data_IF_360298240473
#
_entry.id   IF_360298240473
#
_cell.length_a   1.000
_cell.length_b   1.000
_cell.length_c   1.000
_cell.angle_alpha   90.00
_cell.angle_beta   90.00
_cell.angle_gamma   90.00
#
_symmetry.space_group_name_H-M   'P 1'
#
loop_
_entity.id
_entity.type
_entity.pdbx_description
1 polymer ?
#
# COMPACT_ATOMS: atom_id res chain seq x y z
N UNK A 1 -11.39 9.02 31.02
CA UNK A 1 -10.53 9.11 32.36
C UNK A 1 -8.89 8.96 32.04
N UNK A 2 -8.30 9.48 32.59
CA UNK A 2 -6.77 9.64 32.81
C UNK A 2 -6.37 8.81 34.10
N UNK A 3 -5.96 7.81 33.55
CA UNK A 3 -5.23 6.29 34.94
C UNK A 3 -4.20 7.06 35.30
N UNK A 4 -3.19 7.64 34.50
CA UNK A 4 -1.75 7.69 35.12
C UNK A 4 -0.78 6.97 34.81
N UNK A 5 0.84 7.13 35.56
CA UNK A 5 1.76 5.72 35.29
C UNK A 5 1.29 4.85 35.82
N UNK A 6 0.78 3.23 35.09
CA UNK A 6 0.34 2.55 35.93
C UNK A 6 1.67 1.01 35.51
N UNK A 7 1.95 -0.19 35.75
CA UNK A 7 2.76 -0.90 35.73
C UNK A 7 1.46 -1.73 34.27
N UNK A 8 2.32 -2.89 33.44
CA UNK A 8 1.19 -3.57 32.63
C UNK A 8 0.51 -4.54 32.76
N UNK A 9 0.60 -4.62 34.26
CA UNK A 9 -0.16 -6.10 34.86
C UNK A 9 -1.22 -5.25 35.32
N UNK A 10 -1.14 -4.25 35.90
CA UNK A 10 -2.03 -3.33 36.78
C UNK A 10 -3.12 -2.76 35.58
N UNK A 11 -2.69 -2.22 34.61
CA UNK A 11 -3.33 -1.73 33.21
C UNK A 11 -4.33 -3.02 32.61
N UNK A 12 -3.80 -4.18 32.44
CA UNK A 12 -4.48 -5.10 31.81
C UNK A 12 -5.67 -5.36 32.93
N UNK A 13 -5.40 -5.39 33.92
CA UNK A 13 -6.31 -5.77 35.20
C UNK A 13 -7.35 -4.89 35.57
N UNK A 14 -7.13 -3.64 35.45
CA UNK A 14 -8.25 -2.28 34.67
C UNK A 14 -8.52 -2.57 33.66
N UNK A 15 -7.70 -2.94 32.87
CA UNK A 15 -8.76 -3.00 31.59
C UNK A 15 -9.96 -3.72 31.12
N UNK A 16 -9.81 -5.32 31.97
CA UNK A 16 -10.61 -6.14 32.41
C UNK A 16 -12.08 -5.78 33.30
N UNK A 17 -11.31 -5.36 34.24
CA UNK A 17 -12.56 -4.72 35.00
C UNK A 17 -13.93 -3.99 34.22
N UNK A 18 -12.61 -2.97 33.52
CA UNK A 18 -13.81 -1.92 32.50
C UNK A 18 -14.65 -2.85 31.52
N UNK A 19 -14.10 -3.31 30.81
CA UNK A 19 -14.71 -4.65 30.09
C UNK A 19 -15.87 -5.31 30.61
N UNK A 20 -15.46 -5.68 32.12
CA UNK A 20 -17.05 -6.14 32.71
C UNK A 20 -17.97 -5.69 33.12
N UNK A 21 -17.43 -4.05 33.95
CA UNK A 21 -18.39 -3.05 34.11
C UNK A 21 -19.23 -2.27 33.06
N UNK A 22 -18.52 -2.10 31.70
CA UNK A 22 -19.37 -1.72 30.90
C UNK A 22 -20.02 -2.24 30.00
N UNK A 23 -20.00 -4.12 30.09
CA UNK A 23 -21.38 -4.89 29.51
C UNK A 23 -20.67 -4.87 27.73
N UNK A 24 -22.23 -4.46 27.62
CA UNK A 24 -22.88 -4.10 26.26
C UNK A 24 -22.26 -2.38 26.09
N UNK A 25 -21.59 -1.71 27.11
CA UNK A 25 -20.82 -0.52 26.11
C UNK A 25 -19.94 -0.48 25.65
N UNK A 26 -19.60 0.21 25.02
CA UNK A 26 -18.35 0.70 24.27
C UNK A 26 -17.19 1.59 25.05
N UNK A 27 -15.98 1.08 24.93
CA UNK A 27 -14.85 1.14 26.07
C UNK A 27 -13.59 1.40 25.12
N UNK A 28 -12.36 2.39 24.72
CA UNK A 28 -11.43 2.27 24.66
C UNK A 28 -10.37 2.66 25.22
N UNK A 29 -9.14 1.71 25.45
CA UNK A 29 -8.14 2.29 26.44
C UNK A 29 -6.89 2.36 25.60
N UNK A 30 -6.40 3.91 25.38
CA UNK A 30 -4.70 4.14 24.84
C UNK A 30 -3.60 4.30 26.10
N UNK A 31 -2.55 3.47 25.75
CA UNK A 31 -1.64 3.16 26.73
C UNK A 31 -0.34 3.42 25.61
N UNK A 32 0.90 3.69 26.54
CA UNK A 32 2.17 4.13 26.11
C UNK A 32 2.99 2.48 25.60
N UNK A 33 3.60 2.34 24.45
CA UNK A 33 3.72 1.26 23.87
C UNK A 33 5.32 1.41 23.22
N UNK A 34 6.22 0.58 22.57
CA UNK A 34 7.18 0.38 22.02
C UNK A 34 6.97 0.47 20.66
N UNK A 35 6.36 1.03 20.06
CA UNK A 35 5.77 1.48 18.99
C UNK A 35 6.75 2.82 18.23
N UNK A 36 7.10 3.21 17.07
CA UNK A 36 6.53 4.29 16.89
C UNK A 36 6.20 5.55 17.21
N UNK A 37 4.71 5.16 17.41
CA UNK A 37 3.69 6.10 17.38
C UNK A 37 3.84 6.15 18.64
N UNK A 38 4.67 5.47 19.94
CA UNK A 38 4.92 4.85 21.42
C UNK A 38 2.98 5.38 22.27
N UNK A 39 2.32 4.59 21.42
CA UNK A 39 0.78 4.22 21.76
C UNK A 39 0.01 3.35 21.49
N UNK A 40 -0.60 2.44 22.13
CA UNK A 40 -1.12 1.28 21.55
C UNK A 40 -2.64 1.31 21.88
N UNK A 41 -3.46 0.24 21.67
CA UNK A 41 -5.04 0.55 21.74
C UNK A 41 -5.95 -0.56 22.16
N UNK A 42 -6.23 -0.40 22.57
CA UNK A 42 -7.80 -1.80 23.43
C UNK A 42 -8.68 -1.53 23.14
N UNK A 43 -9.83 -1.95 22.59
CA UNK A 43 -11.49 -1.82 22.12
C UNK A 43 -12.17 -2.81 22.77
N UNK A 44 -13.13 -2.62 23.26
CA UNK A 44 -14.41 -3.65 23.90
C UNK A 44 -15.86 -2.98 23.03
N UNK A 45 -16.34 -3.48 22.73
CA UNK A 45 -17.49 -3.21 21.98
C UNK A 45 -17.71 -1.76 21.26
N UNK A 46 -16.98 -2.00 20.04
CA UNK A 46 -16.55 -1.15 19.39
C UNK A 46 -17.00 -1.35 18.06
N UNK A 47 -17.00 -0.88 17.04
CA UNK A 47 -16.99 -0.94 15.76
C UNK A 47 -15.71 -0.32 14.79
N UNK A 48 -14.55 0.44 15.56
CA UNK A 48 -13.69 0.66 15.71
C UNK A 48 -12.44 -0.44 15.67
N UNK A 49 -11.70 -0.71 14.97
CA UNK A 49 -10.66 -1.63 15.03
C UNK A 49 -9.23 -0.97 15.10
N UNK A 50 -8.17 -1.30 15.67
CA UNK A 50 -7.04 -0.66 16.19
C UNK A 50 -6.18 -1.32 14.86
N UNK A 51 -5.86 -0.71 13.89
CA UNK A 51 -5.39 -1.27 12.84
C UNK A 51 -3.61 -0.72 13.04
N UNK A 52 -2.76 -1.83 12.88
CA UNK A 52 -1.26 -1.19 12.33
C UNK A 52 -0.88 -1.09 11.20
N UNK A 53 -0.62 0.55 11.11
CA UNK A 53 -0.58 0.92 9.35
C UNK A 53 0.90 1.60 9.50
N UNK A 54 1.95 0.64 9.33
CA UNK A 54 3.23 1.04 9.19
C UNK A 54 4.10 1.12 10.34
N UNK A 55 3.57 0.76 11.40
CA UNK A 55 4.33 1.16 12.63
C UNK A 55 3.63 2.06 14.09
N UNK A 56 2.42 2.82 13.15
CA UNK A 56 1.43 3.24 13.71
C UNK A 56 0.05 3.11 13.62
N UNK A 57 -0.21 2.70 15.17
CA UNK A 57 -1.78 2.24 15.29
C UNK A 57 -3.06 3.31 14.81
N UNK A 58 -3.65 2.92 14.14
CA UNK A 58 -5.00 3.61 13.76
C UNK A 58 -6.49 3.10 14.01
N UNK A 59 -7.11 3.95 13.97
CA UNK A 59 -8.36 3.48 14.70
C UNK A 59 -9.13 3.27 12.97
N UNK A 60 -9.55 2.02 12.69
CA UNK A 60 -10.05 2.07 11.42
C UNK A 60 -11.97 1.61 11.80
N UNK A 61 -12.62 2.56 11.19
CA UNK A 61 -14.10 2.00 11.26
C UNK A 61 -14.28 1.09 9.71
N UNK A 62 -14.94 -0.06 10.17
CA UNK A 62 -15.29 -1.03 9.27
C UNK A 62 -16.52 -0.41 8.39
N UNK A 63 -16.57 -0.55 6.80
CA UNK A 63 -17.33 -0.21 6.92
C UNK A 63 -18.88 -1.11 6.71
N UNK A 64 -19.89 -0.77 6.47
CA UNK A 64 -20.92 -1.70 6.31
C UNK A 64 -20.66 -3.21 5.33
N UNK A 65 -19.86 -2.96 4.30
CA UNK A 65 -19.86 -4.12 3.42
C UNK A 65 -18.93 -4.69 4.07
N UNK A 66 -17.95 -4.60 4.71
CA UNK A 66 -17.34 -5.40 5.00
C UNK A 66 -17.56 -6.05 6.39
N UNK A 67 -18.35 -5.54 6.89
CA UNK A 67 -19.21 -6.86 8.10
C UNK A 67 -20.39 -7.52 7.55
N UNK A 68 -20.43 -7.80 6.42
CA UNK A 68 -21.12 -9.14 5.69
C UNK A 68 -20.18 -10.15 5.31
N UNK A 69 -19.21 -9.75 5.14
CA UNK A 69 -18.08 -10.66 4.72
C UNK A 69 -17.34 -11.66 5.65
N UNK A 70 -17.30 -11.00 7.00
CA UNK A 70 -16.52 -11.71 7.95
C UNK A 70 -17.13 -13.25 8.41
N UNK A 71 -17.97 -13.04 7.71
CA UNK A 71 -18.87 -15.21 7.79
C UNK A 71 -17.95 -16.13 6.62
N UNK A 72 -17.03 -15.51 5.58
CA UNK A 72 -16.44 -16.53 4.28
C UNK A 72 -14.62 -16.02 4.86
N UNK A 73 -14.27 -17.03 5.37
CA UNK A 73 -12.81 -17.09 5.49
C UNK A 73 -12.56 -17.21 4.22
N UNK A 74 -11.96 -15.97 3.59
CA UNK A 74 -11.49 -15.85 2.29
C UNK A 74 -9.85 -15.39 2.80
N UNK A 75 -9.01 -16.42 2.48
CA UNK A 75 -7.35 -16.38 2.58
C UNK A 75 -7.23 -15.23 1.65
N UNK A 76 -7.64 -14.33 1.91
CA UNK A 76 -7.30 -12.63 1.27
C UNK A 76 -6.11 -12.13 2.26
N UNK A 77 -5.08 -11.87 1.74
CA UNK A 77 -4.00 -11.43 2.11
C UNK A 77 -4.03 -9.90 2.68
N UNK A 78 -4.07 -10.14 3.67
CA UNK A 78 -4.06 -8.75 4.61
C UNK A 78 -2.57 -7.44 4.20
N UNK A 79 -2.73 -6.19 4.46
CA UNK A 79 -1.37 -5.69 4.56
C UNK A 79 -0.68 -6.14 4.90
N UNK A 80 -0.41 -7.01 6.68
CA UNK A 80 0.41 -7.23 7.57
C UNK A 80 1.04 -9.15 6.54
N UNK A 81 0.22 -9.52 5.73
CA UNK A 81 0.60 -10.76 4.84
C UNK A 81 1.05 -10.18 3.35
N UNK A 82 1.00 -9.26 3.03
CA UNK A 82 1.86 -8.77 1.98
C UNK A 82 3.69 -8.25 2.42
N UNK A 83 3.08 -7.49 3.78
CA UNK A 83 4.50 -7.28 4.57
C UNK A 83 5.55 -8.33 5.24
N UNK A 84 4.35 -9.53 5.39
CA UNK A 84 5.46 -10.59 5.60
C UNK A 84 5.98 -11.24 4.59
N UNK A 85 4.82 -11.41 3.57
CA UNK A 85 5.73 -11.88 2.17
C UNK A 85 6.83 -11.07 1.73
N UNK A 86 6.68 -9.61 1.76
CA UNK A 86 7.85 -9.16 0.79
C UNK A 86 9.14 -9.13 2.57
N UNK A 87 9.01 -9.40 3.83
CA UNK A 87 9.92 -9.54 4.70
C UNK A 87 10.40 -10.94 4.44
N UNK A 88 10.02 -11.90 4.23
CA UNK A 88 10.33 -13.40 4.15
C UNK A 88 11.75 -13.66 2.46
N UNK A 89 11.17 -12.68 1.56
CA UNK A 89 11.80 -12.53 0.50
C UNK A 89 13.34 -12.04 1.07
N UNK A 90 13.10 -10.75 1.52
CA UNK A 90 14.35 -10.48 2.21
C UNK A 90 15.29 -11.08 2.92
N UNK A 91 15.35 -12.43 3.42
CA UNK A 91 16.51 -13.13 4.36
C UNK A 91 17.80 -13.09 3.94
N UNK A 92 18.32 -12.07 4.95
CA UNK A 92 19.53 -12.16 5.46
C UNK A 92 20.91 -11.74 4.63
N UNK A 93 20.56 -11.73 3.50
CA UNK A 93 21.35 -11.62 1.88
C UNK A 93 21.37 -9.89 1.53
N UNK A 94 22.35 -9.42 0.75
CA UNK A 94 21.95 -7.81 -0.15
C UNK A 94 20.93 -8.72 -1.42
N UNK A 95 20.05 -7.83 -1.43
CA UNK A 95 19.04 -8.13 -2.33
C UNK A 95 19.87 -8.55 -3.85
N UNK A 96 19.72 -9.66 -4.20
CA UNK A 96 20.57 -9.55 -5.18
C UNK A 96 19.07 -8.76 -6.33
N UNK A 97 19.20 -8.15 -7.16
CA UNK A 97 18.42 -8.15 -8.87
C UNK A 97 17.61 -9.41 -8.94
N UNK A 98 16.71 -9.86 -9.04
CA UNK A 98 15.88 -10.97 -9.93
C UNK A 98 16.26 -11.16 -11.40
N UNK A 99 15.79 -11.77 -11.34
CA UNK A 99 16.79 -12.44 -13.68
C UNK A 99 15.32 -11.79 -13.75
N UNK A 100 14.18 -11.97 -13.43
CA UNK A 100 12.88 -11.54 -14.18
C UNK A 100 12.29 -10.40 -13.09
N UNK A 101 11.77 -9.25 -13.17
CA UNK A 101 10.64 -8.36 -12.42
C UNK A 101 9.96 -7.18 -12.93
N UNK A 102 8.70 -6.93 -12.49
CA UNK A 102 7.95 -6.19 -12.96
C UNK A 102 8.04 -4.53 -11.89
N UNK A 103 8.34 -3.70 -12.40
CA UNK A 103 8.22 -2.77 -11.47
C UNK A 103 6.98 -2.07 -12.29
N UNK A 104 5.98 -1.67 -11.05
CA UNK A 104 4.85 -0.86 -11.28
C UNK A 104 4.40 0.00 -10.49
N UNK A 105 3.33 0.92 -11.18
CA UNK A 105 3.03 2.18 -10.26
C UNK A 105 1.18 2.32 -10.42
N UNK A 106 0.50 3.13 -9.70
CA UNK A 106 -1.00 3.36 -10.26
C UNK A 106 -1.07 5.09 -9.54
N UNK A 107 -1.86 5.65 -10.40
CA UNK A 107 -2.01 6.97 -9.86
C UNK A 107 -3.79 6.47 -9.37
N UNK A 108 -4.50 7.31 -8.79
CA UNK A 108 -5.89 7.12 -8.30
C UNK A 108 -6.49 8.44 -7.60
N UNK A 109 -7.68 8.12 -7.69
CA UNK A 109 -8.82 9.52 -7.71
C UNK A 109 -8.50 9.92 -5.75
N UNK A 110 -7.56 9.10 -5.50
CA UNK A 110 -7.36 9.56 -4.05
C UNK A 110 -6.73 8.76 -3.18
N UNK A 111 -6.84 8.10 -1.54
CA UNK A 111 -6.23 7.39 -0.74
C UNK A 111 -6.54 6.19 -0.21
N UNK A 112 -7.94 6.04 -0.45
CA UNK A 112 -9.32 5.62 0.53
C UNK A 112 -9.36 4.03 -0.42
N UNK A 113 -8.54 3.23 -0.78
CA UNK A 113 -8.45 1.87 -1.30
C UNK A 113 -10.38 1.69 -1.62
N UNK A 114 -11.29 1.44 -0.50
CA UNK A 114 -12.91 1.40 -0.46
C UNK A 114 -13.66 2.29 -1.25
N UNK A 115 -12.98 3.39 -1.45
CA UNK A 115 -13.62 4.97 -2.12
C UNK A 115 -12.66 5.46 -3.13
N UNK A 116 -11.89 5.37 -3.44
CA UNK A 116 -11.13 5.60 -4.44
C UNK A 116 -10.83 4.77 -5.71
N UNK A 117 -10.88 5.50 -6.81
CA UNK A 117 -10.49 4.45 -8.05
C UNK A 117 -9.41 4.51 -8.60
N UNK A 118 -8.92 3.78 -9.33
CA UNK A 118 -7.48 3.66 -10.26
C UNK A 118 -7.87 4.50 -11.63
N UNK A 119 -7.06 5.54 -12.26
CA UNK A 119 -7.00 6.22 -13.50
C UNK A 119 -5.99 6.18 -13.68
N UNK A 120 -4.57 5.58 -13.53
CA UNK A 120 -4.05 5.46 -14.46
C UNK A 120 -3.25 4.14 -13.77
N UNK A 121 -2.46 2.99 -14.39
CA UNK A 121 -1.73 1.61 -14.42
C UNK A 121 -0.51 1.82 -15.25
N UNK A 122 0.60 1.73 -14.89
CA UNK A 122 1.97 1.61 -15.61
C UNK A 122 3.25 0.22 -14.51
N UNK A 123 3.51 -0.12 -15.76
CA UNK A 123 4.31 -1.33 -15.19
C UNK A 123 5.55 -1.22 -16.35
N UNK A 124 6.77 -1.73 -15.83
CA UNK A 124 8.11 -2.12 -16.92
C UNK A 124 8.47 -3.81 -16.57
N UNK A 125 8.27 -4.38 -17.67
CA UNK A 125 9.08 -5.65 -17.28
C UNK A 125 10.71 -5.90 -17.54
N UNK A 126 11.42 -6.07 -16.68
CA UNK A 126 12.71 -6.64 -16.85
C UNK A 126 13.50 -7.83 -16.71
N UNK A 127 13.85 -7.78 -17.56
CA UNK A 127 14.91 -9.66 -17.91
C UNK A 127 15.95 -9.63 -17.83
N UNK A 128 16.61 -10.39 -17.34
CA UNK A 128 18.20 -10.35 -17.38
C UNK A 128 18.75 -8.96 -17.28
N UNK A 129 18.22 -8.08 -16.43
CA UNK A 129 18.40 -6.47 -16.06
C UNK A 129 18.17 -5.71 -16.99
N UNK A 130 17.70 -6.12 -17.69
CA UNK A 130 17.65 -4.89 -18.94
C UNK A 130 15.90 -4.77 -19.54
N UNK A 131 15.27 -3.48 -19.90
CA UNK A 131 14.09 -3.02 -19.69
C UNK A 131 13.65 -3.83 -21.18
N UNK A 132 12.36 -5.06 -21.22
CA UNK A 132 12.04 -6.25 -22.00
C UNK A 132 10.77 -5.22 -22.55
N UNK A 133 10.10 -4.91 -21.67
CA UNK A 133 8.12 -4.31 -22.12
C UNK A 133 7.80 -3.52 -21.24
N UNK A 134 7.09 -2.31 -21.46
CA UNK A 134 6.08 -1.32 -20.68
C UNK A 134 4.60 -2.19 -21.20
N UNK A 135 4.00 -1.70 -19.93
CA UNK A 135 2.36 -1.28 -19.78
C UNK A 135 2.08 -0.33 -19.27
N UNK A 136 1.10 0.18 -20.32
CA UNK A 136 0.25 1.42 -19.51
C UNK A 136 -1.22 1.47 -20.34
N UNK A 137 -1.79 1.95 -19.06
CA UNK A 137 -3.40 2.06 -19.33
C UNK A 137 -3.90 3.20 -18.84
N UNK A 138 -4.32 4.15 -19.33
CA UNK A 138 -5.56 5.24 -18.56
C UNK A 138 -6.86 4.54 -18.40
N UNK A 139 -7.43 4.61 -17.42
CA UNK A 139 -8.29 3.92 -16.53
C UNK A 139 -9.53 5.29 -16.64
N UNK A 140 -10.84 4.67 -17.03
CA UNK A 140 -12.24 5.64 -16.42
C UNK A 140 -12.70 5.19 -15.59
N UNK A 141 -12.41 6.07 -14.56
CA UNK A 141 -12.97 6.51 -13.14
C UNK A 141 -14.70 6.34 -13.75
N UNK A 142 -15.72 5.70 -12.20
CA UNK A 142 -17.34 5.77 -12.43
C UNK A 142 -17.43 7.21 -12.01
N UNK A 143 -16.93 7.94 -10.94
CA UNK A 143 -16.55 9.35 -10.37
C UNK A 143 -15.78 10.34 -11.53
N UNK A 144 -16.05 11.59 -10.68
CA UNK A 144 -15.55 12.59 -11.45
C UNK A 144 -14.02 12.72 -10.44
N UNK A 145 -12.53 13.16 -10.92
CA UNK A 145 -11.10 13.55 -10.46
C UNK A 145 -11.38 14.51 -9.56
N UNK A 146 -11.52 14.74 -8.46
CA UNK A 146 -11.09 15.20 -7.61
C UNK A 146 -9.90 16.58 -8.44
N UNK A 147 -10.45 17.51 -7.83
CA UNK A 147 -9.37 18.76 -8.52
C UNK A 147 -7.89 18.80 -8.19
N UNK A 148 -7.84 18.40 -6.53
CA UNK A 148 -6.48 18.02 -6.14
C UNK A 148 -5.93 17.54 -7.19
N UNK A 149 -6.48 16.01 -7.16
CA UNK A 149 -5.68 14.81 -7.82
C UNK A 149 -5.69 15.41 -9.86
N UNK A 150 -6.02 16.25 -10.45
CA UNK A 150 -6.04 16.47 -11.81
C UNK A 150 -4.68 17.66 -11.79
N UNK A 151 -4.62 18.58 -10.86
CA UNK A 151 -3.73 19.01 -10.85
C UNK A 151 -2.38 18.42 -9.90
N UNK A 152 -1.85 17.46 -9.43
CA UNK A 152 -1.08 16.49 -9.00
C UNK A 152 -0.81 16.21 -10.23
N UNK A 153 -1.63 14.81 -10.95
CA UNK A 153 -1.17 14.08 -12.03
C UNK A 153 -1.72 14.55 -13.28
N UNK A 154 -2.11 15.46 -13.34
CA UNK A 154 -2.56 16.32 -15.19
C UNK A 154 -3.79 15.52 -15.61
N UNK A 155 -4.48 14.12 -15.17
CA UNK A 155 -5.59 13.25 -15.25
C UNK A 155 -7.00 14.28 -14.97
N UNK A 156 -7.35 14.82 -16.58
CA UNK A 156 -8.44 15.64 -16.28
C UNK A 156 -9.82 14.34 -16.95
N UNK A 157 -10.71 14.92 -16.35
CA UNK A 157 -12.29 14.56 -16.40
C UNK A 157 -12.09 14.21 -18.17
N UNK A 158 -12.20 15.08 -18.95
CA UNK A 158 -12.27 15.12 -20.51
C UNK A 158 -11.03 14.00 -20.96
N UNK A 159 -9.51 13.79 -20.71
CA UNK A 159 -8.77 12.90 -21.03
C UNK A 159 -9.03 11.82 -20.34
N UNK A 160 -10.30 11.48 -19.31
CA UNK A 160 -10.23 10.09 -19.21
C UNK A 160 -11.48 9.19 -19.66
N UNK A 161 -12.16 10.55 -20.04
CA UNK A 161 -13.71 10.16 -20.86
C UNK A 161 -13.20 9.47 -22.46
N UNK A 162 -11.85 10.34 -22.28
CA UNK A 162 -11.80 9.92 -24.22
C UNK A 162 -10.46 9.03 -24.38
N UNK A 163 -9.79 8.56 -23.17
CA UNK A 163 -8.61 7.67 -23.56
C UNK A 163 -8.78 6.19 -22.49
N UNK A 164 -9.64 6.49 -21.45
CA UNK A 164 -9.53 5.64 -20.43
C UNK A 164 -10.46 4.54 -20.90
N UNK A 165 -9.94 3.24 -20.98
CA UNK A 165 -10.53 1.86 -20.80
C UNK A 165 -11.50 1.30 -19.48
N UNK A 166 -12.58 0.86 -20.10
CA UNK A 166 -12.95 0.41 -18.56
C UNK A 166 -11.96 -0.40 -17.69
N UNK A 167 -12.10 -0.47 -16.19
CA UNK A 167 -11.12 -0.92 -15.21
C UNK A 167 -11.11 -2.41 -15.02
N UNK A 168 -12.19 -3.28 -15.99
CA UNK A 168 -12.05 -4.31 -15.54
C UNK A 168 -10.86 -5.16 -17.43
N UNK A 169 -10.75 -4.24 -18.30
CA UNK A 169 -10.27 -4.39 -19.32
C UNK A 169 -8.77 -3.82 -19.21
N UNK A 170 -8.30 -2.60 -18.06
CA UNK A 170 -6.90 -2.78 -17.80
C UNK A 170 -6.23 -3.56 -17.04
N UNK A 171 -7.17 -4.14 -15.53
CA UNK A 171 -7.01 -5.08 -14.81
C UNK A 171 -6.82 -6.78 -15.61
N UNK A 172 -7.29 -6.58 -16.35
CA UNK A 172 -7.15 -8.17 -16.96
C UNK A 172 -5.59 -8.04 -18.09
N UNK A 173 -5.69 -6.63 -18.30
CA UNK A 173 -3.94 -6.74 -19.30
C UNK A 173 -2.98 -6.32 -18.67
N UNK A 174 -3.29 -5.96 -17.28
CA UNK A 174 -2.03 -5.71 -16.33
C UNK A 174 -1.89 -7.01 -15.59
N UNK A 175 -2.96 -7.77 -14.90
CA UNK A 175 -2.68 -9.23 -14.81
C UNK A 175 -2.03 -10.55 -15.47
N UNK A 176 -2.31 -10.21 -16.88
CA UNK A 176 -2.16 -10.69 -17.88
C UNK A 176 -0.67 -10.56 -18.14
N UNK A 177 0.01 -9.41 -18.19
CA UNK A 177 1.02 -9.09 -18.48
C UNK A 177 2.01 -8.80 -17.41
N UNK A 178 1.63 -9.07 -15.70
CA UNK A 178 2.58 -9.52 -14.71
C UNK A 178 2.63 -10.96 -14.57
N UNK A 179 1.83 -11.63 -14.65
CA UNK A 179 1.87 -13.16 -14.68
C UNK A 179 2.41 -13.13 -13.08
N UNK A 180 3.00 -14.52 -13.22
CA UNK A 180 3.48 -14.94 -11.77
C UNK A 180 4.98 -14.25 -11.64
N UNK A 181 5.33 -12.91 -12.23
CA UNK A 181 6.66 -11.73 -11.49
C UNK A 181 6.73 -11.59 -10.27
N UNK A 182 8.05 -11.14 -9.76
CA UNK A 182 8.32 -10.74 -8.62
C UNK A 182 7.77 -9.33 -9.28
N UNK A 183 7.26 -8.56 -8.20
CA UNK A 183 7.13 -7.18 -8.34
C UNK A 183 7.57 -6.29 -7.43
N UNK A 184 8.11 -5.20 -8.09
CA UNK A 184 8.58 -3.89 -7.48
C UNK A 184 7.80 -2.17 -7.45
N UNK A 185 7.45 -1.74 -6.32
CA UNK A 185 6.79 -0.38 -6.55
C UNK A 185 7.54 0.24 -5.19
N UNK A 186 7.18 1.43 -5.11
CA UNK A 186 7.58 2.61 -3.86
C UNK A 186 6.59 2.64 -3.06
N UNK A 187 6.52 2.05 -2.04
CA UNK A 187 5.46 1.65 -1.19
C UNK A 187 4.17 0.65 -1.61
N UNK A 188 5.07 -0.80 -2.27
CA UNK A 188 3.87 -1.29 -2.50
C UNK A 188 2.48 -1.90 -1.96
N UNK A 189 2.12 -1.29 -0.49
CA UNK A 189 1.01 -1.76 -0.18
C UNK A 189 0.10 -1.00 -0.41
N UNK A 190 0.24 0.28 -1.15
CA UNK A 190 -0.59 1.49 -1.40
C UNK A 190 -1.19 0.79 -3.10
N UNK A 191 0.15 0.32 -3.66
CA UNK A 191 -0.55 -0.04 -5.56
C UNK A 191 -1.30 -1.40 -4.83
N UNK A 192 -0.59 -2.38 -4.22
CA UNK A 192 -1.39 -4.24 -4.53
C UNK A 192 -2.36 -3.60 -3.92
N UNK A 193 -2.80 -2.56 -3.00
CA UNK A 193 -4.09 -2.51 -2.12
C UNK A 193 -5.16 -2.21 -3.40
N UNK A 194 -5.03 -1.22 -3.45
CA UNK A 194 -5.79 -0.80 -4.76
C UNK A 194 -5.87 -1.50 -6.09
N UNK A 195 -4.76 -2.65 -6.87
CA UNK A 195 -4.88 -3.79 -7.81
C UNK A 195 -5.71 -4.85 -7.25
N UNK A 196 -5.50 -4.81 -6.16
CA UNK A 196 -6.42 -6.27 -5.02
C UNK A 196 -8.03 -5.70 -5.01
N UNK A 197 -8.23 -4.41 -4.81
CA UNK A 197 -9.51 -3.89 -4.83
C UNK A 197 -10.31 -4.21 -6.13
N UNK A 198 -9.28 -3.95 -7.11
CA UNK A 198 -9.69 -3.84 -8.45
C UNK A 198 -10.23 -5.16 -9.12
N UNK A 199 -9.50 -6.21 -8.77
CA UNK A 199 -9.65 -7.56 -8.39
C UNK A 199 -11.01 -7.71 -7.97
N UNK A 200 -11.05 -7.68 -6.82
CA UNK A 200 -12.13 -8.36 -5.63
C UNK A 200 -13.62 -7.42 -6.85
N UNK A 201 -13.49 -5.90 -7.31
CA UNK A 201 -14.55 -5.12 -7.95
C UNK A 201 -14.98 -6.11 -9.36
N UNK A 202 -13.55 -6.62 -9.97
CA UNK A 202 -14.21 -6.79 -11.64
C UNK A 202 -13.76 -8.27 -11.42
N UNK A 203 -14.01 -9.22 -10.23
CA UNK A 203 -14.24 -10.61 -9.82
C UNK A 203 -13.07 -11.22 -10.68
N UNK A 204 -12.08 -10.90 -10.68
CA UNK A 204 -10.48 -11.68 -11.12
C UNK A 204 -10.08 -12.26 -10.21
N UNK A 205 -9.12 -13.18 -10.97
CA UNK A 205 -7.92 -13.90 -9.41
C UNK A 205 -7.18 -13.12 -8.69
N UNK A 206 -7.47 -13.34 -7.64
CA UNK A 206 -6.29 -12.72 -6.77
C UNK A 206 -4.94 -11.85 -7.05
N UNK A 207 -4.50 -10.27 -6.75
CA UNK A 207 -3.36 -10.51 -7.11
C UNK A 207 -2.17 -10.66 -5.52
N UNK A 208 -1.69 -12.08 -5.73
CA UNK A 208 -1.29 -12.26 -5.22
C UNK A 208 0.88 -12.42 -5.21
N UNK A 209 1.49 -11.95 -6.26
CA UNK A 209 2.84 -11.27 -6.58
C UNK A 209 3.73 -11.80 -5.13
N UNK A 210 4.87 -11.92 -5.56
CA UNK A 210 5.96 -11.64 -4.35
C UNK A 210 6.53 -9.97 -4.64
N UNK A 211 5.92 -9.34 -3.28
CA UNK A 211 6.46 -8.03 -3.67
C UNK A 211 7.85 -7.72 -3.10
N UNK A 212 8.54 -6.59 -4.05
CA UNK A 212 9.62 -5.73 -3.48
C UNK A 212 9.18 -4.17 -2.93
N UNK A 213 9.47 -3.89 -2.00
CA UNK A 213 9.21 -2.63 -1.82
C UNK A 213 10.31 -1.63 -1.49
N UNK A 214 10.56 -1.06 -2.79
CA UNK A 214 11.61 0.37 -2.56
C UNK A 214 11.86 1.49 -1.28
N UNK A 215 10.95 1.43 -0.73
CA UNK A 215 10.72 2.12 0.79
C UNK A 215 11.43 1.41 1.64
N UNK A 216 11.19 0.17 2.28
CA UNK A 216 11.63 -0.93 3.12
C UNK A 216 13.53 -1.26 2.73
N UNK A 217 13.73 -1.15 0.96
CA UNK A 217 15.06 -0.62 0.74
C UNK A 217 15.86 0.48 1.35
N UNK A 218 15.33 1.12 1.07
CA UNK A 218 16.15 2.98 1.30
C UNK A 218 16.17 3.13 2.66
N UNK A 219 15.63 2.41 3.34
CA UNK A 219 15.20 2.53 5.09
C UNK A 219 16.24 2.15 5.54
N UNK A 220 16.99 0.22 4.73
CA UNK A 220 18.36 -0.03 4.97
C UNK A 220 19.53 0.80 4.48
N UNK A 221 19.81 1.17 3.35
CA UNK A 221 20.45 1.76 2.30
C UNK A 221 20.37 3.27 3.07
N UNK A 222 20.13 3.83 3.27
CA UNK A 222 19.69 5.64 3.33
C UNK A 222 19.03 5.85 4.97
N UNK A 223 19.58 5.07 5.77
CA UNK A 223 19.02 5.17 7.79
C UNK A 223 18.78 6.87 8.24
N UNK A 224 19.85 7.56 7.43
CA UNK A 224 19.85 8.81 8.07
C UNK A 224 19.04 10.19 6.47
N UNK A 225 17.97 9.45 5.52
CA UNK A 225 16.95 10.26 5.00
C UNK A 225 15.87 10.71 5.78
N UNK A 226 15.59 12.27 5.57
CA UNK A 226 14.72 12.72 6.55
C UNK A 226 13.39 12.18 6.21
N UNK A 227 13.42 11.67 5.01
CA UNK A 227 11.89 10.90 4.70
C UNK A 227 11.50 9.74 3.26
N UNK A 228 11.30 8.55 3.46
CA UNK A 228 11.02 7.94 2.69
C UNK A 228 10.10 8.35 1.26
N UNK A 229 9.79 9.64 1.06
CA UNK A 229 8.99 9.52 -0.15
C UNK A 229 9.67 9.28 -1.63
N UNK A 230 9.42 9.04 -2.70
CA UNK A 230 10.06 8.72 -3.85
C UNK A 230 10.95 10.12 -4.39
N UNK A 231 10.13 11.10 -4.33
CA UNK A 231 10.86 12.37 -4.69
C UNK A 231 11.88 13.24 -3.34
N UNK A 232 12.12 12.35 -2.13
CA UNK A 232 13.01 12.67 -1.36
C UNK A 232 14.42 11.72 -1.56
N UNK A 233 14.12 10.61 -1.95
CA UNK A 233 14.90 9.24 -1.92
C UNK A 233 15.58 9.09 -3.21
N UNK A 234 14.81 9.83 -4.61
CA UNK A 234 15.46 10.70 -5.74
C UNK A 234 16.53 11.67 -6.02
N UNK A 235 15.91 12.56 -4.96
CA UNK A 235 16.95 13.80 -4.91
C UNK A 235 18.43 13.00 -3.87
N UNK A 236 18.11 12.29 -2.98
CA UNK A 236 19.34 11.96 -2.05
C UNK A 236 20.10 11.30 -2.70
N UNK A 237 19.98 10.46 -4.08
CA UNK A 237 20.10 9.65 -4.89
C UNK A 237 21.29 10.29 -6.22
N UNK A 238 20.58 11.21 -6.52
CA UNK A 238 20.67 12.52 -7.69
C UNK A 238 20.36 11.36 -8.88
N UNK A 239 18.89 10.74 -8.53
CA UNK A 239 17.85 10.63 -10.29
C UNK A 239 17.14 11.43 -10.33
N UNK A 240 16.81 11.47 -11.27
CA UNK A 240 15.62 12.35 -11.70
C UNK A 240 14.31 11.66 -12.11
N UNK A 241 13.15 12.27 -12.08
CA UNK A 241 11.83 12.06 -12.38
C UNK A 241 11.21 12.52 -13.39
N UNK A 242 11.19 12.46 -14.29
CA UNK A 242 10.43 13.91 -15.57
C UNK A 242 9.25 14.31 -15.21
N UNK A 243 8.04 13.67 -14.89
CA UNK A 243 6.94 13.83 -14.55
C UNK A 243 5.76 12.99 -13.38
N UNK A 244 6.64 13.39 -12.36
CA UNK A 244 6.24 13.21 -11.12
C UNK A 244 4.74 12.99 -10.87
N UNK A 245 3.89 11.74 -10.53
CA UNK A 245 2.95 11.64 -10.18
C UNK A 245 1.76 11.38 -11.88
N UNK A 246 2.92 10.59 -12.41
CA UNK A 246 2.40 9.97 -13.80
C UNK A 246 3.03 8.57 -13.66
N UNK A 247 2.23 7.65 -13.54
CA UNK A 247 2.80 5.79 -13.40
C UNK A 247 3.56 6.05 -13.89
N UNK A 248 3.49 6.06 -15.52
CA UNK A 248 4.68 5.80 -16.25
C UNK A 248 6.01 6.27 -16.03
N UNK A 249 5.94 7.73 -15.07
CA UNK A 249 7.15 8.08 -14.96
C UNK A 249 8.10 7.94 -13.42
N UNK A 250 7.11 7.74 -12.68
CA UNK A 250 6.89 7.09 -11.18
C UNK A 250 7.44 5.40 -11.44
N UNK A 251 7.01 4.90 -12.66
CA UNK A 251 7.69 3.38 -12.50
C UNK A 251 9.07 3.51 -13.25
N UNK A 252 9.36 4.66 -13.83
CA UNK A 252 11.20 4.61 -14.20
C UNK A 252 11.41 5.10 -13.37
N UNK A 253 11.38 6.69 -12.79
CA UNK A 253 11.81 6.34 -11.82
C UNK A 253 12.17 5.89 -10.30
N UNK A 254 11.25 4.47 -9.87
CA UNK A 254 10.97 3.40 -9.30
C UNK A 254 12.17 2.39 -9.68
N UNK A 255 12.31 1.85 -10.81
CA UNK A 255 13.56 1.17 -12.10
C UNK A 255 14.50 1.19 -11.37
N UNK A 256 15.07 3.12 -11.17
CA UNK A 256 16.39 3.28 -11.30
C UNK A 256 16.81 3.52 -9.91
N UNK A 257 15.61 4.01 -9.39
CA UNK A 257 15.79 4.10 -7.50
C UNK A 257 16.12 2.45 -7.24
N UNK A 258 15.60 1.23 -7.29
CA UNK A 258 15.44 -0.18 -7.03
C UNK A 258 16.86 -0.46 -7.68
N UNK A 259 17.70 -0.40 -8.65
CA UNK A 259 18.61 -0.61 -9.13
C UNK A 259 19.52 -0.59 -8.31
N UNK A 260 19.41 1.00 -8.39
CA UNK A 260 20.55 1.78 -7.43
C UNK A 260 20.29 1.20 -5.83
N UNK A 261 19.85 1.13 -5.30
CA UNK A 261 18.93 0.43 -3.88
C UNK A 261 19.87 -0.90 -3.90
N UNK A 262 20.39 -1.34 -4.51
CA UNK A 262 20.72 -2.72 -4.71
C UNK A 262 22.20 -2.72 -5.03
N UNK A 263 22.69 -1.80 -5.79
CA UNK A 263 24.10 -1.58 -5.93
C UNK A 263 25.11 -1.27 -4.79
N UNK A 264 24.29 0.04 -3.78
CA UNK A 264 24.75 -0.04 -2.75
C UNK A 264 25.14 -0.93 -1.57
#
# INVERSE_FOLDING_TARGET
>A
MYVGKVSARVRDELWKRVCEECKNGRATMVFSARNEQHLAFQVHNTTWEPIDFDGITLMMHPSPARTKELGRKRAGWSNAAIRSKARKSMGGSAPIEPEEYVVFDVETTGLDVDRDEIIEIAAIKVVHGEESSRFHEIVRPKGRVPRKITELTGMTDELLDSQGVELSLAMEGFLSYVGDDIVVAHNVAFDSGFIQASCEECDLDDFDNDCIDTIALAKKKLPKAPNYRLKTVLDLLHLDNERPHRAESDCEATLHLFRKLIEM
#
